data_IF_624750123409
#
_entry.id   IF_624750123409
#
_cell.length_a   1.000
_cell.length_b   1.000
_cell.length_c   1.000
_cell.angle_alpha   90.00
_cell.angle_beta   90.00
_cell.angle_gamma   90.00
#
_symmetry.space_group_name_H-M   'P 1'
#
loop_
_entity.id
_entity.type
_entity.pdbx_description
1 polymer ?
#
# COMPACT_ATOMS: atom_id res chain seq x y z
N UNK A 1 10.44 4.92 -9.36
CA UNK A 1 10.40 5.45 -7.99
C UNK A 1 9.03 5.17 -7.57
N UNK A 2 8.64 5.73 -5.87
CA UNK A 2 7.83 5.86 -5.27
C UNK A 2 6.75 7.06 -5.62
N UNK A 3 7.26 7.64 -6.29
CA UNK A 3 6.18 9.10 -6.43
C UNK A 3 5.21 8.76 -7.20
N UNK A 4 5.54 8.24 -8.66
CA UNK A 4 4.81 7.35 -9.24
C UNK A 4 3.15 6.92 -8.59
N UNK A 5 4.08 5.76 -8.29
CA UNK A 5 2.78 4.26 -7.43
C UNK A 5 2.42 5.04 -6.33
N UNK A 6 3.12 6.04 -5.26
CA UNK A 6 2.05 6.93 -4.81
C UNK A 6 1.35 8.02 -4.92
N UNK A 7 2.08 8.32 -6.16
CA UNK A 7 0.71 9.27 -6.64
C UNK A 7 -1.04 8.27 -7.16
N UNK A 8 -0.56 7.17 -8.07
CA UNK A 8 -1.55 6.43 -8.42
C UNK A 8 -2.10 5.66 -6.97
N UNK A 9 -1.68 5.89 -5.76
CA UNK A 9 -2.39 5.24 -4.74
C UNK A 9 -3.48 5.89 -4.48
N UNK A 10 -2.36 7.63 -4.32
CA UNK A 10 -3.85 8.70 -3.75
C UNK A 10 -5.37 8.50 -4.37
N UNK A 11 -4.83 8.81 -5.95
CA UNK A 11 -6.13 8.78 -7.00
C UNK A 11 -6.72 7.67 -6.98
N UNK A 12 -6.54 6.81 -6.34
CA UNK A 12 -7.73 5.14 -6.65
C UNK A 12 -7.46 5.23 -5.01
N UNK A 13 -7.31 6.01 -3.80
CA UNK A 13 -7.30 5.91 -2.67
C UNK A 13 -9.05 5.14 -2.09
N UNK A 14 -9.96 5.97 -2.64
CA UNK A 14 -11.22 5.54 -2.33
C UNK A 14 -11.77 3.85 -2.74
N UNK A 15 -11.22 3.74 -4.11
CA UNK A 15 -11.55 2.23 -5.00
C UNK A 15 -10.80 0.83 -3.71
N UNK A 16 -9.33 1.67 -3.40
CA UNK A 16 -8.59 0.55 -3.04
C UNK A 16 -9.40 0.28 -1.44
N UNK A 17 -9.12 1.42 -0.67
CA UNK A 17 -9.74 1.54 0.86
C UNK A 17 -11.37 0.40 0.50
N UNK A 18 -12.34 0.55 -0.50
CA UNK A 18 -13.60 -0.07 -1.05
C UNK A 18 -12.97 -1.68 -1.09
N UNK A 19 -11.93 -1.98 -1.64
CA UNK A 19 -11.36 -3.38 -1.54
C UNK A 19 -10.64 -3.87 -0.96
N UNK A 20 -10.18 -3.45 -0.07
CA UNK A 20 -9.00 -3.50 0.34
C UNK A 20 -8.85 -3.27 2.14
N UNK A 21 -10.44 -2.65 2.89
CA UNK A 21 -10.69 -2.25 3.91
C UNK A 21 -9.40 -1.80 5.09
N UNK A 22 -9.06 -1.23 5.78
CA UNK A 22 -7.97 -1.09 6.39
C UNK A 22 -6.81 -2.19 6.02
N UNK A 23 -6.62 -2.98 5.11
CA UNK A 23 -5.30 -3.73 5.26
C UNK A 23 -4.30 -2.91 4.63
N UNK A 24 -2.95 -3.50 4.52
CA UNK A 24 -1.46 -2.99 4.12
C UNK A 24 -1.67 -3.59 2.51
N UNK A 25 -1.83 -2.76 1.81
CA UNK A 25 -1.15 -3.31 0.28
C UNK A 25 -0.02 -2.59 -0.16
N UNK A 26 0.57 -3.59 -1.14
CA UNK A 26 1.96 -3.18 -1.68
C UNK A 26 1.69 -2.66 -2.92
N UNK A 27 1.95 -1.73 -3.20
CA UNK A 27 1.61 -0.85 -4.60
C UNK A 27 3.20 -1.35 -5.53
N UNK A 28 2.82 -1.52 -6.72
CA UNK A 28 4.22 -1.41 -7.73
C UNK A 28 3.29 -1.66 -8.98
N UNK A 29 4.59 -0.57 -9.58
CA UNK A 29 3.78 -0.51 -11.05
C UNK A 29 2.43 0.26 -10.94
N UNK A 30 1.97 0.68 -10.64
CA UNK A 30 0.52 1.15 -10.26
C UNK A 30 -0.38 0.41 -10.30
N UNK A 31 -0.06 -0.63 -9.27
CA UNK A 31 -1.08 -1.80 -9.22
C UNK A 31 -1.25 -2.43 -7.81
N UNK A 32 -1.92 -2.88 -7.58
CA UNK A 32 -1.88 -3.79 -5.83
C UNK A 32 -1.45 -5.20 -6.26
N UNK A 33 -0.16 -5.32 -6.10
CA UNK A 33 0.34 -6.72 -5.99
C UNK A 33 0.13 -8.03 -4.57
N UNK A 34 -0.65 -7.07 -3.72
CA UNK A 34 -0.79 -8.06 -2.02
C UNK A 34 -1.50 -7.06 -1.30
N UNK A 35 -2.16 -7.49 -0.53
CA UNK A 35 -2.87 -6.93 0.42
C UNK A 35 -3.19 -7.98 1.50
N UNK A 36 -2.38 -7.60 2.96
CA UNK A 36 -2.63 -8.04 4.02
C UNK A 36 -2.91 -7.43 5.33
N UNK A 37 -3.27 -8.26 6.77
CA UNK A 37 -3.78 -7.73 7.56
C UNK A 37 -3.22 -7.32 8.42
N UNK A 38 -2.06 -6.74 8.44
CA UNK A 38 -1.10 -6.04 9.34
C UNK A 38 0.49 -5.22 8.40
N UNK A 39 0.91 -4.14 8.55
CA UNK A 39 2.34 -4.30 8.10
C UNK A 39 3.43 -5.54 8.36
N UNK A 40 3.59 -5.78 9.24
CA UNK A 40 4.78 -6.89 8.99
C UNK A 40 4.54 -7.64 7.79
N UNK A 41 3.08 -8.61 7.84
CA UNK A 41 2.84 -9.13 6.99
C UNK A 41 3.22 -8.84 5.36
N UNK A 42 2.81 -7.82 5.45
CA UNK A 42 3.05 -6.96 3.97
C UNK A 42 4.86 -6.93 3.69
N UNK A 43 5.39 -6.20 4.88
CA UNK A 43 6.74 -6.16 4.92
C UNK A 43 7.33 -7.44 3.88
N UNK A 44 7.09 -8.98 4.83
CA UNK A 44 7.69 -10.21 4.83
C UNK A 44 6.94 -10.45 3.08
N UNK A 45 5.95 -10.33 3.21
CA UNK A 45 5.42 -10.90 1.33
C UNK A 45 6.20 -10.12 1.00
N UNK A 46 6.43 -8.91 0.67
CA UNK A 46 7.45 -7.87 -0.40
C UNK A 46 8.68 -8.20 0.02
N UNK A 47 9.50 -8.72 1.01
CA UNK A 47 10.77 -9.23 1.33
C UNK A 47 11.11 -10.37 0.00
N UNK A 48 9.91 -11.16 0.22
CA UNK A 48 9.60 -12.63 -0.39
C UNK A 48 9.61 -12.70 -1.94
N UNK A 49 9.18 -11.30 -2.62
CA UNK A 49 8.11 -11.22 -3.56
C UNK A 49 9.46 -10.54 -4.46
N UNK A 50 9.81 -9.36 -3.93
CA UNK A 50 10.73 -8.46 -4.55
C UNK A 50 12.06 -8.37 -4.16
N UNK A 51 12.33 -9.16 -3.18
CA UNK A 51 13.86 -9.19 -2.52
C UNK A 51 13.85 -7.81 -2.00
N UNK A 52 14.92 -7.18 -2.28
CA UNK A 52 15.59 -5.91 -1.96
C UNK A 52 14.82 -4.80 -2.79
N UNK A 53 14.21 -5.18 -3.24
CA UNK A 53 13.76 -4.04 -4.26
C UNK A 53 13.09 -3.69 -3.29
N UNK A 54 12.53 -1.52 -3.56
CA UNK A 54 11.53 -0.89 -2.95
C UNK A 54 10.56 -0.58 -3.90
N UNK A 55 9.58 -1.01 -2.79
CA UNK A 55 8.15 -1.50 -3.24
C UNK A 55 7.61 -0.34 -1.81
N UNK A 56 5.99 0.58 -2.16
CA UNK A 56 5.21 1.06 -1.55
C UNK A 56 4.19 -0.33 -0.77
N UNK A 57 4.15 0.37 0.53
CA UNK A 57 3.26 -0.26 1.22
C UNK A 57 2.54 0.73 2.52
N UNK A 58 1.07 1.04 1.76
CA UNK A 58 0.18 2.10 2.28
C UNK A 58 -0.78 0.99 2.71
N UNK A 59 -1.56 1.65 3.91
CA UNK A 59 -2.80 0.88 4.26
C UNK A 59 -3.90 1.75 3.68
N UNK A 60 -4.97 0.47 3.46
CA UNK A 60 -6.00 0.63 2.36
C UNK A 60 -6.95 1.68 3.49
N UNK A 61 -7.15 2.49 3.36
CA UNK A 61 -7.54 3.58 4.41
C UNK A 61 -8.35 5.08 3.31
N UNK A 62 -9.77 5.38 3.60
CA UNK A 62 -10.22 6.10 2.35
C UNK A 62 -9.74 7.98 2.61
N UNK A 63 -8.79 7.84 3.74
CA UNK A 63 -8.08 9.28 4.05
C UNK A 63 -6.68 8.64 4.85
N UNK A 64 -5.59 9.70 5.06
CA UNK A 64 -4.61 9.19 5.36
C UNK A 64 -5.11 9.68 7.09
N UNK A 65 -4.16 8.80 7.82
CA UNK A 65 -4.13 8.98 9.00
C UNK A 65 -3.55 10.00 10.02
N UNK A 66 -4.93 10.93 10.38
CA UNK A 66 -4.46 12.38 10.99
C UNK A 66 -3.71 12.19 12.04
N UNK A 67 -2.32 13.06 12.50
CA UNK A 67 -1.82 12.93 13.86
C UNK A 67 -2.13 13.88 13.98
N UNK A 68 -2.51 14.37 15.21
CA UNK A 68 -2.98 15.53 16.41
C UNK A 68 -1.99 15.96 16.94
N UNK A 69 -1.35 16.65 16.80
CA UNK A 69 -0.18 17.04 18.13
C UNK A 69 -0.69 18.35 19.21
#
# INVERSE_FOLDING_TARGET
>A
MFSDDQAWFEGNRAFISGNYPGQFVIVKDKAIVGAYPNYGAAVMAAAKMFGKQQVLIKQALPQEPQHMI
#
